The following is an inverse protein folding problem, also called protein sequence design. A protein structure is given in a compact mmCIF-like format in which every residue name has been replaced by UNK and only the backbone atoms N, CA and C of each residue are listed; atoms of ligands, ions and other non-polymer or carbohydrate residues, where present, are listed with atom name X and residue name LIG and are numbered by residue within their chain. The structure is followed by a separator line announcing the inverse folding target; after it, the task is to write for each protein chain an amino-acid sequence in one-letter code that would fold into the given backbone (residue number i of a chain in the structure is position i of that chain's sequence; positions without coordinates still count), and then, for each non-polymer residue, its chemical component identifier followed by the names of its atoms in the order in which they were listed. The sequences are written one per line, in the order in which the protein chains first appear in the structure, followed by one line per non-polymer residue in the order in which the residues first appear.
data_IF_569407292092
#
_entry.id   IF_569407292092
#
_cell.length_a   1.000
_cell.length_b   1.000
_cell.length_c   1.000
_cell.angle_alpha   90.00
_cell.angle_beta   90.00
_cell.angle_gamma   90.00
#
_symmetry.space_group_name_H-M   'P 1'
#
loop_
_entity.id
_entity.type
_entity.pdbx_description
1 polymer ?
#
# COMPACT_ATOMS: atom_id res chain seq x y z
N UNK A 1 24.74 -7.79 11.43
CA UNK A 1 22.91 -8.13 11.37
C UNK A 1 22.78 -7.72 10.10
N UNK A 2 22.26 -9.07 8.83
CA UNK A 2 21.56 -8.36 7.64
C UNK A 2 20.25 -7.43 7.58
N UNK A 3 20.28 -6.18 7.16
CA UNK A 3 19.45 -5.55 6.77
C UNK A 3 17.76 -6.44 5.93
N UNK A 4 17.02 -6.44 6.89
CA UNK A 4 15.56 -6.99 6.24
C UNK A 4 15.03 -6.56 4.94
N UNK A 5 15.51 -6.95 3.71
CA UNK A 5 15.12 -6.14 3.03
C UNK A 5 13.49 -6.73 2.82
N UNK A 6 12.55 -5.62 2.84
CA UNK A 6 11.12 -6.27 2.53
C UNK A 6 11.16 -6.95 1.30
N UNK A 7 10.65 -7.93 0.85
CA UNK A 7 10.71 -8.57 -0.53
C UNK A 7 9.05 -8.26 -0.66
N UNK A 8 8.54 -7.18 -0.91
CA UNK A 8 7.27 -7.13 -1.10
C UNK A 8 7.50 -6.90 -2.67
N UNK A 9 7.45 -7.97 -3.31
CA UNK A 9 7.45 -8.13 -4.99
C UNK A 9 6.10 -7.35 -5.35
N UNK A 10 4.88 -7.05 -4.47
CA UNK A 10 3.79 -6.76 -5.43
C UNK A 10 4.06 -5.00 -5.02
N UNK A 11 2.99 -4.26 -6.30
CA UNK A 11 3.07 -3.36 -6.50
C UNK A 11 1.41 -2.55 -6.66
N UNK A 12 0.85 -2.16 -5.88
CA UNK A 12 -0.44 -1.34 -6.28
C UNK A 12 -0.11 -0.06 -6.88
N UNK A 13 -1.04 -0.14 -8.33
CA UNK A 13 -0.62 0.93 -8.96
C UNK A 13 -2.18 1.46 -9.07
N UNK A 14 -2.48 2.89 -8.92
CA UNK A 14 -3.66 3.54 -8.88
C UNK A 14 -3.53 4.46 -9.57
N UNK A 15 -4.24 4.22 -11.19
CA UNK A 15 -4.68 5.46 -11.77
C UNK A 15 -5.39 6.72 -11.59
N UNK A 16 -5.10 7.77 -12.10
CA UNK A 16 -6.55 8.87 -11.58
C UNK A 16 -7.56 8.47 -12.72
N UNK A 17 -8.75 9.35 -12.22
CA UNK A 17 -9.99 8.90 -12.99
C UNK A 17 -10.12 9.26 -14.45
N UNK A 18 -10.18 8.72 -15.24
CA UNK A 18 -10.14 9.12 -16.40
C UNK A 18 -12.07 9.51 -17.02
N UNK A 19 -12.20 10.29 -17.75
CA UNK A 19 -13.72 10.78 -17.66
C UNK A 19 -13.99 9.70 -18.80
N UNK A 20 -13.32 9.03 -19.72
CA UNK A 20 -13.55 7.75 -20.34
C UNK A 20 -12.64 6.52 -20.43
N UNK A 21 -13.38 5.63 -20.84
CA UNK A 21 -12.89 4.27 -20.64
C UNK A 21 -10.92 4.55 -22.10
N UNK A 22 -10.92 5.06 -22.95
CA UNK A 22 -10.24 5.52 -23.85
C UNK A 22 -8.76 6.02 -22.91
N UNK A 23 -9.72 7.07 -22.00
CA UNK A 23 -8.12 7.71 -21.60
C UNK A 23 -7.18 6.80 -20.99
N UNK A 24 -8.82 5.80 -20.23
CA UNK A 24 -8.02 5.02 -19.16
C UNK A 24 -7.24 4.05 -19.61
N UNK A 25 -7.59 3.26 -20.90
CA UNK A 25 -6.60 2.70 -21.84
C UNK A 25 -5.59 3.25 -22.26
N UNK A 26 -5.17 4.93 -22.47
CA UNK A 26 -4.37 5.44 -23.08
C UNK A 26 -2.98 5.41 -21.58
N UNK A 27 -3.78 5.75 -20.85
CA UNK A 27 -2.88 5.94 -19.27
C UNK A 27 -2.32 4.30 -19.09
N UNK A 28 -2.80 3.61 -18.96
CA UNK A 28 -2.77 1.82 -18.85
C UNK A 28 -1.12 1.61 -20.57
N UNK A 29 -1.75 1.80 -21.36
CA UNK A 29 -0.37 2.06 -22.15
C UNK A 29 0.85 3.00 -22.07
N UNK A 30 0.80 4.04 -21.93
CA UNK A 30 1.81 5.08 -21.46
C UNK A 30 2.66 4.42 -20.31
N UNK A 31 1.98 4.29 -19.55
CA UNK A 31 2.55 3.63 -18.33
C UNK A 31 3.50 2.29 -18.37
N UNK A 32 2.85 1.00 -19.64
CA UNK A 32 3.58 -0.08 -19.89
C UNK A 32 4.70 0.30 -20.55
N UNK A 33 4.63 1.17 -21.80
CA UNK A 33 5.84 1.03 -22.66
C UNK A 33 6.76 2.00 -21.88
N UNK A 34 6.51 3.41 -20.89
CA UNK A 34 7.76 3.58 -20.32
C UNK A 34 8.24 2.50 -19.33
N UNK A 35 7.44 1.41 -18.60
CA UNK A 35 8.39 0.67 -17.97
C UNK A 35 8.54 -0.53 -18.89
N UNK A 36 8.38 -0.73 -19.72
CA UNK A 36 8.93 -1.84 -20.90
C UNK A 36 10.38 -1.81 -21.26
N UNK A 37 10.96 -0.96 -21.37
CA UNK A 37 12.12 -0.32 -20.82
C UNK A 37 13.00 -1.25 -20.19
N UNK A 38 12.28 -1.80 -18.84
CA UNK A 38 13.16 -2.52 -17.76
C UNK A 38 13.13 -3.88 -18.35
N UNK A 39 14.70 -4.39 -18.64
CA UNK A 39 14.46 -5.72 -19.48
C UNK A 39 14.42 -6.61 -18.27
N UNK A 40 13.28 -7.08 -17.73
CA UNK A 40 13.17 -7.78 -16.95
C UNK A 40 11.16 -8.24 -16.83
N UNK A 41 11.13 -9.36 -17.01
CA UNK A 41 9.55 -9.84 -16.85
C UNK A 41 8.98 -9.20 -15.47
N UNK A 42 7.74 -8.63 -15.62
CA UNK A 42 7.04 -8.03 -14.78
C UNK A 42 5.62 -8.77 -15.04
N UNK A 43 4.54 -8.69 -14.04
CA UNK A 43 3.04 -9.63 -14.38
C UNK A 43 2.33 -8.33 -14.02
N UNK A 44 1.75 -7.99 -14.68
CA UNK A 44 -0.07 -6.49 -14.44
C UNK A 44 -1.14 -7.51 -14.31
N UNK A 45 -1.38 -7.04 -12.96
CA UNK A 45 -3.43 -7.81 -12.89
C UNK A 45 -4.08 -6.88 -12.70
N UNK A 46 -5.12 -7.02 -13.77
CA UNK A 46 -6.53 -6.25 -13.17
C UNK A 46 -7.05 -6.39 -11.70
N UNK A 47 -7.41 -5.63 -11.24
CA UNK A 47 -8.75 -5.51 -10.10
C UNK A 47 -9.54 -5.40 -10.51
N UNK A 48 -10.55 -5.84 -9.61
CA UNK A 48 -11.94 -5.59 -9.27
C UNK A 48 -12.48 -3.79 -9.66
N UNK A 49 -11.72 -3.23 -9.56
CA UNK A 49 -11.55 -1.91 -9.73
C UNK A 49 -10.74 -1.15 -10.77
N UNK A 50 -11.45 -0.56 -12.03
CA UNK A 50 -10.71 -0.46 -13.18
C UNK A 50 -9.36 0.54 -13.20
N UNK A 51 -9.93 1.27 -12.28
CA UNK A 51 -8.42 2.48 -12.03
C UNK A 51 -7.53 2.00 -10.79
N UNK A 52 -7.55 0.42 -10.58
CA UNK A 52 -6.31 -0.22 -9.91
C UNK A 52 -5.93 -1.31 -9.94
N UNK A 53 -4.50 -1.28 -10.76
CA UNK A 53 -3.64 -2.83 -11.23
C UNK A 53 -2.64 -3.06 -9.96
N UNK A 54 -2.24 -4.39 -10.44
CA UNK A 54 -0.96 -4.95 -8.92
C UNK A 54 -0.09 -5.80 -10.17
N UNK A 55 0.71 -5.15 -9.83
CA UNK A 55 2.24 -4.96 -10.70
C UNK A 55 3.11 -6.46 -9.83
N UNK A 56 3.52 -7.32 -10.26
CA UNK A 56 4.53 -7.83 -9.55
C UNK A 56 5.96 -7.83 -10.26
N UNK A 57 6.62 -7.58 -9.45
CA UNK A 57 7.81 -7.18 -10.27
C UNK A 57 9.16 -7.48 -9.32
N UNK A 58 9.80 -8.16 -9.46
CA UNK A 58 11.17 -8.87 -7.99
C UNK A 58 12.14 -7.51 -8.15
N UNK A 59 11.75 -5.99 -8.12
CA UNK A 59 12.39 -5.15 -7.67
C UNK A 59 11.51 -3.94 -8.04
N UNK A 60 10.46 -3.30 -6.97
CA UNK A 60 9.81 -2.98 -6.88
C UNK A 60 9.84 -1.44 -7.09
N UNK A 61 11.43 -1.14 -6.53
CA UNK A 61 12.21 0.07 -6.11
C UNK A 61 12.61 0.69 -6.84
N UNK A 62 12.63 -0.29 -8.41
CA UNK A 62 13.15 0.06 -10.10
C UNK A 62 12.21 0.68 -10.22
N UNK A 63 10.80 0.35 -10.26
CA UNK A 63 9.62 0.79 -10.70
C UNK A 63 9.39 2.03 -10.28
N UNK A 64 9.40 2.11 -8.71
CA UNK A 64 8.82 3.30 -7.73
C UNK A 64 9.90 4.53 -8.36
N UNK A 65 11.10 4.33 -8.30
CA UNK A 65 12.32 5.33 -8.95
C UNK A 65 11.94 5.49 -10.33
N UNK A 66 12.08 4.64 -10.98
CA UNK A 66 11.10 5.38 -12.84
C UNK A 66 10.17 6.11 -12.47
N UNK A 67 8.79 5.92 -11.90
CA UNK A 67 7.81 6.81 -12.09
C UNK A 67 7.75 8.14 -11.24
N UNK A 68 8.82 7.87 -10.36
CA UNK A 68 8.91 9.00 -9.46
C UNK A 68 9.76 10.10 -10.37
N UNK A 69 10.73 9.97 -11.32
CA UNK A 69 11.60 10.65 -11.91
C UNK A 69 10.94 10.98 -13.09
N UNK A 70 9.84 10.50 -13.98
CA UNK A 70 8.86 10.91 -14.66
C UNK A 70 7.90 11.39 -14.65
N UNK A 71 7.74 13.16 -14.50
CA UNK A 71 6.85 13.40 -14.06
C UNK A 71 5.51 13.97 -15.10
N UNK A 72 5.44 13.04 -16.03
CA UNK A 72 4.52 12.98 -17.08
C UNK A 72 3.54 12.12 -16.35
N UNK A 73 4.35 10.87 -15.94
CA UNK A 73 3.52 9.31 -15.32
C UNK A 73 3.40 9.71 -14.08
N UNK A 74 4.21 10.18 -13.45
CA UNK A 74 3.74 10.30 -11.61
C UNK A 74 2.85 11.46 -11.57
N UNK A 75 2.11 12.19 -12.58
CA UNK A 75 1.26 12.66 -12.13
C UNK A 75 -0.22 12.14 -12.49
N UNK A 76 -0.40 11.08 -13.58
CA UNK A 76 -1.17 10.09 -13.87
C UNK A 76 -1.38 9.26 -12.82
N UNK A 77 -0.21 8.44 -12.14
CA UNK A 77 -0.32 7.50 -11.47
C UNK A 77 0.30 7.29 -10.02
N UNK A 78 -0.73 6.51 -9.18
CA UNK A 78 -0.03 6.68 -7.89
C UNK A 78 0.93 5.20 -7.98
N UNK A 79 2.05 4.95 -7.27
CA UNK A 79 2.85 3.68 -7.25
C UNK A 79 2.87 3.29 -5.08
N UNK A 80 2.31 2.37 -5.07
CA UNK A 80 2.65 1.52 -3.73
C UNK A 80 3.12 0.41 -3.40
N UNK A 81 3.79 0.26 -3.03
CA UNK A 81 4.54 -1.68 -2.89
C UNK A 81 3.79 -2.02 -1.73
N UNK A 82 3.05 -2.88 -1.82
CA UNK A 82 1.74 -3.43 -0.77
C UNK A 82 2.15 -5.30 -0.84
N UNK A 83 1.69 -5.68 0.32
CA UNK A 83 1.23 -6.85 -0.07
C UNK A 83 0.03 -7.27 -0.27
N UNK A 84 -0.30 -8.59 -1.06
CA UNK A 84 -1.89 -8.55 -1.18
C UNK A 84 -2.28 -9.80 0.34
N UNK A 85 -3.37 -9.79 0.43
CA UNK A 85 -4.11 -10.41 0.90
C UNK A 85 -5.57 -11.04 1.05
N UNK A 86 -6.24 -12.03 0.59
CA UNK A 86 -7.58 -11.94 0.72
C UNK A 86 -8.33 -11.09 1.42
N UNK A 87 -9.45 -10.00 1.48
CA UNK A 87 -10.01 -9.58 1.82
C UNK A 87 -10.72 -9.95 3.06
N UNK A 88 -10.06 -10.15 4.10
CA UNK A 88 -10.56 -10.50 5.57
C UNK A 88 -9.79 -10.40 7.07
N UNK A 89 -10.93 -9.57 7.71
CA UNK A 89 -10.15 -9.10 8.67
C UNK A 89 -8.74 -9.74 9.28
N UNK A 90 -9.48 -11.00 9.93
CA UNK A 90 -8.59 -12.10 10.50
C UNK A 90 -7.04 -12.09 9.60
N UNK A 91 -7.04 -11.62 8.22
CA UNK A 91 -5.83 -12.61 7.56
C UNK A 91 -5.30 -11.10 6.84
N UNK A 92 -5.76 -9.95 7.31
CA UNK A 92 -5.20 -8.46 7.37
C UNK A 92 -5.05 -8.32 8.67
N UNK A 93 -5.06 -8.50 10.08
CA UNK A 93 -4.57 -8.29 11.26
C UNK A 93 -3.24 -9.26 11.10
N UNK A 94 -3.35 -10.34 10.93
CA UNK A 94 -2.34 -11.19 10.92
C UNK A 94 -1.18 -11.05 10.32
N UNK A 95 -1.32 -10.66 8.86
CA UNK A 95 -0.11 -9.99 7.63
C UNK A 95 0.38 -8.54 8.51
N UNK A 96 -0.13 -7.84 8.82
CA UNK A 96 -0.01 -6.37 9.48
C UNK A 96 0.82 -7.04 10.97
N UNK A 97 0.99 -7.77 11.89
CA UNK A 97 1.40 -8.17 12.99
C UNK A 97 2.52 -8.94 12.52
N UNK A 98 2.27 -9.55 11.29
CA UNK A 98 3.86 -10.43 11.15
C UNK A 98 4.99 -9.57 10.98
N UNK A 99 4.51 -8.56 9.98
CA UNK A 99 5.53 -7.12 9.20
C UNK A 99 6.18 -6.19 10.83
N UNK A 100 5.33 -6.33 11.81
CA UNK A 100 5.92 -4.94 12.36
C UNK A 100 5.65 -5.42 14.13
N UNK A 101 5.68 -6.62 14.11
CA UNK A 101 5.61 -7.06 15.73
C UNK A 101 7.25 -7.44 16.18
N UNK A 102 8.49 -7.71 15.48
CA UNK A 102 9.52 -7.64 15.96
C UNK A 102 10.61 -6.51 15.55
N UNK A 103 9.24 -5.37 15.46
CA UNK A 103 9.94 -3.93 14.80
C UNK A 103 9.54 -2.96 15.77
N UNK A 104 8.69 -2.86 16.49
CA UNK A 104 7.52 -2.43 17.09
C UNK A 104 8.31 -2.44 18.86
N UNK A 105 8.72 -1.29 19.57
CA UNK A 105 8.74 -1.01 21.03
C UNK A 105 7.08 -1.02 21.39
N UNK A 106 6.79 -0.97 22.62
CA UNK A 106 5.84 -1.01 23.59
C UNK A 106 5.36 0.98 23.55
N UNK A 107 6.21 1.71 23.48
CA UNK A 107 6.46 3.14 23.13
C UNK A 107 5.63 3.56 22.08
N UNK A 108 6.23 2.46 20.97
CA UNK A 108 5.53 3.06 19.59
C UNK A 108 4.20 2.91 19.63
N UNK A 109 3.70 3.87 18.37
CA UNK A 109 2.06 3.77 17.99
C UNK A 109 1.66 3.69 16.32
N UNK A 110 0.39 3.42 16.58
CA UNK A 110 -0.18 3.54 14.89
C UNK A 110 -1.41 4.17 14.40
N UNK A 111 -1.50 3.86 12.85
CA UNK A 111 -2.45 4.60 12.58
C UNK A 111 -2.99 3.53 11.40
N UNK A 112 -4.17 3.31 11.90
CA UNK A 112 -4.68 2.03 10.62
C UNK A 112 -5.55 3.10 9.27
N UNK A 113 -5.41 3.25 8.07
CA UNK A 113 -6.12 3.74 7.26
C UNK A 113 -6.81 2.98 6.35
N UNK A 114 -8.03 2.71 6.23
CA UNK A 114 -8.56 1.85 5.22
C UNK A 114 -8.66 2.98 3.92
N UNK A 115 -8.53 2.27 2.58
CA UNK A 115 -8.83 2.86 1.18
C UNK A 115 -9.69 2.43 0.70
N UNK A 116 -10.73 3.09 0.80
CA UNK A 116 -12.16 2.16 -0.21
C UNK A 116 -12.00 2.73 -0.84
N UNK A 117 -12.51 2.22 -2.53
CA UNK A 117 -13.00 2.67 -3.73
C UNK A 117 -14.73 2.89 -4.05
N UNK A 118 -15.27 3.93 -4.05
CA UNK A 118 -16.94 3.85 -4.52
C UNK A 118 -17.77 2.75 -5.48
N UNK A 119 -16.93 1.90 -5.91
CA UNK A 119 -17.14 0.52 -6.82
C UNK A 119 -17.60 -0.50 -5.80
N UNK A 120 -16.86 -0.30 -3.75
CA UNK A 120 -17.51 -1.34 -3.41
C UNK A 120 -18.30 -0.09 -1.73
N UNK A 121 -19.95 -0.94 -1.67
CA UNK A 121 -20.66 -0.34 -1.11
C UNK A 121 -20.10 -0.72 0.54
N UNK A 122 -19.14 -0.41 1.35
CA UNK A 122 -18.59 -0.94 2.51
C UNK A 122 -19.23 0.02 3.59
N UNK A 123 -20.27 -0.38 3.73
CA UNK A 123 -21.05 0.20 5.13
C UNK A 123 -20.54 0.60 6.73
N UNK A 124 -19.14 0.67 6.31
CA UNK A 124 -18.01 1.29 7.86
C UNK A 124 -16.70 0.81 7.73
N UNK A 125 -16.51 2.04 6.62
CA UNK A 125 -14.31 1.85 6.66
C UNK A 125 -14.37 1.66 7.92
N UNK A 126 -14.91 2.80 8.85
CA UNK A 126 -14.09 2.95 10.21
C UNK A 126 -14.29 2.21 11.00
N UNK A 127 -15.53 1.30 11.06
CA UNK A 127 -15.90 -0.51 11.69
C UNK A 127 -14.64 -0.74 11.12
N UNK A 128 -14.14 -1.21 10.38
CA UNK A 128 -13.12 -1.81 9.85
C UNK A 128 -11.43 -1.39 10.39
N UNK A 129 -11.67 0.03 10.18
CA UNK A 129 -10.69 0.22 11.30
C UNK A 129 -10.21 0.25 12.79
N UNK A 130 -11.21 0.11 13.15
CA UNK A 130 -11.53 0.37 15.05
C UNK A 130 -11.04 -1.32 14.76
N UNK A 131 -11.99 -2.86 14.09
CA UNK A 131 -12.15 -3.70 14.57
C UNK A 131 -10.08 -4.36 14.12
N UNK A 132 -9.43 -3.62 12.96
CA UNK A 132 -8.33 -3.96 13.07
C UNK A 132 -7.48 -3.62 14.25
N UNK A 133 -7.58 -1.92 14.49
CA UNK A 133 -7.37 -1.35 15.82
C UNK A 133 -7.12 -2.22 17.07
N UNK A 134 -8.06 -2.35 17.35
CA UNK A 134 -8.41 -3.51 18.76
C UNK A 134 -7.62 -5.00 18.85
N UNK A 135 -7.58 -5.64 17.52
CA UNK A 135 -7.01 -6.95 17.03
C UNK A 135 -5.44 -6.42 17.61
N UNK A 136 -4.84 -5.34 16.55
CA UNK A 136 -3.59 -4.81 17.20
C UNK A 136 -3.19 -4.79 18.46
N UNK A 137 -3.96 -3.87 19.01
CA UNK A 137 -3.85 -3.01 20.21
C UNK A 137 -3.56 -4.32 21.05
N UNK A 138 -4.72 -5.71 21.07
CA UNK A 138 -5.03 -6.73 22.13
C UNK A 138 -3.58 -7.52 22.15
N UNK A 139 -2.80 -7.54 20.21
CA UNK A 139 -2.33 -8.49 20.18
C UNK A 139 -0.79 -8.18 20.71
N UNK A 140 -0.14 -7.09 20.21
CA UNK A 140 1.21 -6.38 20.66
C UNK A 140 1.30 -5.44 21.10
N UNK A 141 0.10 -5.08 22.30
CA UNK A 141 0.35 -3.94 23.22
C UNK A 141 0.67 -2.65 23.08
N UNK A 142 0.59 -2.15 21.53
CA UNK A 142 0.49 -0.62 21.13
C UNK A 142 -0.42 -0.17 21.16
N UNK A 143 -0.35 1.40 21.23
CA UNK A 143 -1.86 2.35 21.26
C UNK A 143 -2.22 2.72 19.97
N UNK A 144 -3.08 2.63 19.35
CA UNK A 144 -3.10 3.66 18.34
C UNK A 144 -3.39 5.64 18.30
N UNK A 145 -2.32 6.21 17.76
CA UNK A 145 -2.25 7.57 17.45
C UNK A 145 -2.56 8.16 15.78
N UNK A 146 -3.48 8.68 15.83
CA UNK A 146 -3.96 9.55 14.62
C UNK A 146 -3.10 11.14 14.58
N UNK A 147 -2.47 11.42 15.30
CA UNK A 147 -1.99 12.28 15.15
C UNK A 147 -0.23 12.45 14.76
N UNK A 148 0.41 11.50 15.51
CA UNK A 148 1.70 11.33 15.31
C UNK A 148 2.30 10.23 15.29
N UNK A 149 1.57 8.76 14.59
CA UNK A 149 2.21 7.29 14.83
C UNK A 149 3.44 7.04 13.68
N UNK A 150 3.67 6.24 14.86
CA UNK A 150 5.13 5.62 14.68
C UNK A 150 5.23 4.85 13.52
N UNK A 151 4.08 4.00 13.05
CA UNK A 151 3.48 3.30 12.16
C UNK A 151 2.11 3.79 11.53
N UNK A 152 2.66 4.04 10.38
CA UNK A 152 1.01 4.07 9.29
C UNK A 152 0.62 2.60 8.40
N UNK A 153 -0.15 2.42 8.39
CA UNK A 153 -0.94 1.19 8.22
C UNK A 153 -1.82 1.05 7.17
N UNK A 154 -1.78 0.92 6.12
CA UNK A 154 -2.59 1.65 4.91
C UNK A 154 -3.06 0.72 4.08
N UNK A 155 -4.99 0.09 4.43
CA UNK A 155 -5.08 -0.83 3.82
C UNK A 155 -5.96 -0.68 2.75
N UNK A 156 -5.67 -0.84 1.52
CA UNK A 156 -6.49 -0.63 0.22
C UNK A 156 -7.46 -1.96 -0.14
N UNK A 157 -8.76 -1.45 0.19
CA UNK A 157 -9.83 -2.59 0.01
C UNK A 157 -10.26 -2.75 -1.57
N UNK A 158 -10.01 -4.25 -2.49
CA UNK A 158 -10.38 -4.19 -3.46
C UNK A 158 -11.02 -5.51 -4.18
N UNK A 159 -12.46 -5.06 -3.58
CA UNK A 159 -13.13 -6.57 -4.03
C UNK A 159 -13.08 -7.93 -2.78
N UNK A 160 -12.14 -8.95 -3.40
CA UNK A 160 -11.76 -10.05 -2.55
C UNK A 160 -10.68 -9.72 -2.16
N UNK A 161 -9.99 -8.68 -2.95
CA UNK A 161 -8.16 -9.19 -2.29
C UNK A 161 -8.11 -7.70 -1.47
N UNK A 162 -7.10 -7.64 -0.48
CA UNK A 162 -6.86 -6.25 0.39
C UNK A 162 -5.20 -6.04 0.24
N UNK A 163 -4.92 -4.90 0.03
CA UNK A 163 -3.58 -4.51 -0.34
C UNK A 163 -2.79 -3.64 1.10
N UNK A 164 -1.70 -4.15 1.79
CA UNK A 164 -1.48 -3.71 2.48
C UNK A 164 0.20 -2.80 2.45
N UNK A 165 -0.05 -1.79 2.76
CA UNK A 165 1.22 -0.97 2.92
C UNK A 165 1.73 -0.23 4.37
N UNK A 166 2.55 -0.90 5.25
CA UNK A 166 3.39 -0.44 5.99
C UNK A 166 4.27 0.86 6.64
N UNK A 167 4.28 2.02 6.45
CA UNK A 167 5.26 3.12 6.62
C UNK A 167 5.47 2.73 8.20
N UNK A 168 7.12 2.98 8.59
CA UNK A 168 7.70 3.74 9.85
C UNK A 168 8.17 4.79 9.30
N UNK A 169 6.84 5.71 10.05
CA UNK A 169 7.32 7.46 10.08
C UNK A 169 8.81 7.80 10.57
N UNK A 170 9.77 8.20 9.92
CA UNK A 170 11.05 9.18 10.43
C UNK A 170 10.80 10.24 11.37
N UNK A 171 10.86 9.84 12.84
CA UNK A 171 10.92 10.85 13.45
C UNK A 171 12.34 11.72 13.33
N UNK A 172 12.28 13.10 12.86
CA UNK A 172 13.14 14.04 13.22
C UNK A 172 13.89 13.37 14.27
N UNK A 173 15.21 13.35 14.22
CA UNK A 173 16.22 13.75 15.24
C UNK A 173 16.05 15.08 15.62
N UNK A 174 15.13 15.27 16.45
CA UNK A 174 15.59 16.96 16.74
C UNK A 174 17.16 17.39 17.53
N UNK A 175 18.16 17.51 16.37
CA UNK A 175 18.98 17.93 16.34
C UNK A 175 18.98 18.72 18.13
N UNK A 176 19.45 18.33 19.23
CA UNK A 176 19.55 19.54 20.74
C UNK A 176 21.56 20.00 19.65
N UNK A 177 20.75 21.40 19.45
CA UNK A 177 22.19 22.35 19.60
C UNK A 177 21.73 23.47 20.75
#
# INVERSE_FOLDING_TARGET
MKNYKTNTKEILIKFKKAENPKELDQMIYDFENDIDDIKKPYYLKESENPYIYIMEYSKPKEIIKKVELNDTIKSKVKIIPVTSVTNNINHITSEIIKKIRNKTSLEDTYEVTCHTDPYYNIKSKDLIEYEISERIENIIHIHPNNKQPKWKINIYIVGDESFINIKKTKQHQKNNT
#
